data_IF_470637110450
#
_entry.id   IF_470637110450
#
_cell.length_a   1.000
_cell.length_b   1.000
_cell.length_c   1.000
_cell.angle_alpha   90.00
_cell.angle_beta   90.00
_cell.angle_gamma   90.00
#
_symmetry.space_group_name_H-M   'P 1'
#
loop_
_entity.id
_entity.type
_entity.pdbx_description
1 polymer ?
#
# COMPACT_ATOMS: atom_id res chain seq x y z
N UNK A 1 -12.70 -11.99 8.47
CA UNK A 1 -12.06 -10.45 8.07
C UNK A 1 -10.40 -10.87 8.82
N UNK A 2 -10.39 -11.50 10.46
CA UNK A 2 -9.01 -11.29 10.26
C UNK A 2 -7.88 -12.02 9.12
N UNK A 3 -8.04 -12.66 8.62
CA UNK A 3 -7.11 -13.47 7.78
C UNK A 3 -7.64 -12.80 6.24
N UNK A 4 -7.95 -11.81 6.02
CA UNK A 4 -8.59 -10.86 5.23
C UNK A 4 -9.72 -11.31 4.07
N UNK A 5 -10.03 -12.42 4.67
CA UNK A 5 -11.80 -12.79 3.67
C UNK A 5 -12.59 -11.46 3.84
N UNK A 6 -13.63 -11.37 2.83
CA UNK A 6 -14.57 -10.77 3.02
C UNK A 6 -15.87 -11.38 3.20
N UNK A 7 -16.01 -13.12 2.60
CA UNK A 7 -16.55 -13.84 3.17
C UNK A 7 -16.13 -14.96 3.26
N UNK A 8 -17.00 -16.60 3.74
CA UNK A 8 -16.12 -17.81 4.22
C UNK A 8 -16.93 -18.80 2.90
N UNK A 9 -16.85 -19.37 2.38
CA UNK A 9 -17.69 -20.53 2.03
C UNK A 9 -18.30 -21.82 3.20
N UNK A 10 -19.10 -22.50 2.80
CA UNK A 10 -20.12 -22.99 3.82
C UNK A 10 -18.68 -23.95 4.85
N UNK A 11 -17.97 -24.72 4.22
CA UNK A 11 -17.03 -25.81 4.57
C UNK A 11 -16.04 -24.95 5.22
N UNK A 12 -15.37 -23.95 5.13
CA UNK A 12 -14.66 -22.82 5.35
C UNK A 12 -15.63 -22.62 6.90
N UNK A 13 -16.43 -21.93 6.77
CA UNK A 13 -16.89 -21.31 8.10
C UNK A 13 -16.81 -22.67 8.75
N UNK A 14 -17.57 -24.01 8.44
CA UNK A 14 -17.63 -24.95 9.80
C UNK A 14 -16.60 -25.46 10.34
N UNK A 15 -15.58 -25.81 9.26
CA UNK A 15 -14.13 -25.69 10.05
C UNK A 15 -13.58 -24.71 10.77
N UNK A 16 -13.96 -23.42 10.93
CA UNK A 16 -13.99 -22.58 11.49
C UNK A 16 -14.12 -22.44 12.68
N UNK A 17 -15.30 -22.67 12.66
CA UNK A 17 -16.52 -22.91 13.67
C UNK A 17 -15.87 -24.13 14.74
N UNK A 18 -15.90 -25.29 14.17
CA UNK A 18 -15.58 -26.14 15.18
C UNK A 18 -14.27 -26.31 15.72
N UNK A 19 -13.13 -25.41 14.75
CA UNK A 19 -11.57 -25.04 15.38
C UNK A 19 -12.27 -24.08 16.78
N UNK A 20 -12.91 -23.38 16.71
CA UNK A 20 -13.23 -22.40 17.96
C UNK A 20 -13.89 -22.99 18.92
N UNK A 21 -15.46 -23.87 18.65
CA UNK A 21 -16.30 -24.17 19.26
C UNK A 21 -16.04 -25.61 20.09
N UNK A 22 -14.97 -26.40 19.71
CA UNK A 22 -14.68 -28.06 19.51
C UNK A 22 -15.46 -28.78 18.64
N UNK A 23 -14.53 -30.29 18.61
CA UNK A 23 -15.37 -31.00 17.89
C UNK A 23 -16.82 -31.26 18.35
N UNK A 24 -17.75 -32.05 17.40
CA UNK A 24 -19.39 -32.61 17.76
C UNK A 24 -20.52 -31.47 17.80
N UNK A 25 -20.90 -30.75 16.66
CA UNK A 25 -21.82 -29.97 17.29
C UNK A 25 -22.15 -29.64 15.57
N UNK A 26 -22.03 -30.39 14.41
CA UNK A 26 -22.30 -29.80 13.28
C UNK A 26 -23.99 -29.63 12.91
N UNK A 27 -24.95 -30.27 13.32
CA UNK A 27 -26.28 -29.91 13.63
C UNK A 27 -26.36 -28.56 13.99
N UNK A 28 -25.91 -28.53 15.57
CA UNK A 28 -26.26 -27.01 16.18
C UNK A 28 -25.97 -26.04 15.36
N UNK A 29 -24.68 -26.12 14.81
CA UNK A 29 -23.90 -25.06 13.91
C UNK A 29 -24.62 -24.66 12.87
N UNK A 30 -25.38 -25.60 11.91
CA UNK A 30 -25.69 -25.31 11.02
C UNK A 30 -27.41 -24.63 11.44
N UNK A 31 -27.74 -25.29 12.36
CA UNK A 31 -29.09 -24.58 13.83
C UNK A 31 -28.50 -22.70 13.60
N UNK A 32 -27.63 -22.92 14.43
CA UNK A 32 -26.97 -21.57 14.61
C UNK A 32 -26.93 -20.79 13.37
N UNK A 33 -26.38 -21.17 12.58
CA UNK A 33 -25.59 -20.15 11.19
C UNK A 33 -27.19 -19.57 10.42
N UNK A 34 -28.13 -21.11 10.45
CA UNK A 34 -29.59 -20.25 10.02
C UNK A 34 -30.42 -19.49 10.74
N UNK A 35 -29.76 -19.42 11.99
CA UNK A 35 -30.76 -18.51 13.02
C UNK A 35 -29.89 -16.79 12.63
N UNK A 36 -28.51 -16.80 12.71
CA UNK A 36 -28.06 -15.14 12.59
C UNK A 36 -28.21 -14.99 11.00
N UNK A 37 -28.37 -15.81 10.05
CA UNK A 37 -28.66 -15.30 8.81
C UNK A 37 -30.42 -14.48 8.62
N UNK A 38 -31.48 -15.43 9.39
CA UNK A 38 -32.60 -15.34 9.75
C UNK A 38 -32.41 -13.46 10.12
N UNK A 39 -31.62 -13.42 11.29
CA UNK A 39 -31.48 -12.27 12.36
C UNK A 39 -30.69 -11.27 11.55
N UNK A 40 -30.48 -11.43 10.46
CA UNK A 40 -29.58 -10.63 9.37
C UNK A 40 -27.90 -10.32 10.30
N UNK A 41 -27.58 -11.43 11.03
CA UNK A 41 -26.46 -11.05 11.40
C UNK A 41 -25.40 -11.68 10.13
N UNK A 42 -25.91 -12.61 9.58
CA UNK A 42 -24.83 -12.86 8.39
C UNK A 42 -25.59 -12.73 7.37
N UNK A 43 -25.20 -12.83 6.39
CA UNK A 43 -25.32 -12.50 5.02
C UNK A 43 -25.29 -13.56 3.87
N UNK A 44 -25.99 -14.68 3.53
CA UNK A 44 -25.92 -15.42 2.86
C UNK A 44 -26.32 -15.26 1.72
N UNK A 45 -25.19 -15.57 0.70
CA UNK A 45 -25.06 -15.31 -1.12
C UNK A 45 -25.06 -16.58 -1.55
N UNK A 46 -25.77 -16.89 -2.74
CA UNK A 46 -25.51 -17.89 -3.76
C UNK A 46 -24.38 -17.78 -4.99
N UNK A 47 -23.25 -18.23 -5.01
CA UNK A 47 -22.33 -17.67 -5.88
C UNK A 47 -21.86 -19.06 -6.76
N UNK A 48 -22.44 -19.65 -8.18
CA UNK A 48 -22.45 -21.13 -8.54
C UNK A 48 -22.68 -21.99 -7.59
N UNK A 49 -24.08 -22.37 -7.13
CA UNK A 49 -24.17 -23.26 -6.62
C UNK A 49 -23.00 -23.42 -5.33
N UNK A 50 -22.39 -22.61 -4.46
CA UNK A 50 -22.10 -22.03 -3.04
C UNK A 50 -22.79 -21.39 -2.04
N UNK A 51 -22.69 -21.49 -1.53
CA UNK A 51 -23.74 -20.38 -0.09
C UNK A 51 -22.04 -19.74 0.23
N UNK A 52 -22.10 -18.47 0.31
CA UNK A 52 -21.18 -17.59 0.57
C UNK A 52 -21.76 -16.57 1.54
N UNK A 53 -21.25 -16.82 2.34
CA UNK A 53 -21.45 -16.03 4.16
C UNK A 53 -20.54 -14.80 4.36
N UNK A 54 -21.35 -13.81 4.34
CA UNK A 54 -20.76 -12.52 5.01
C UNK A 54 -21.18 -12.09 5.87
N UNK A 55 -20.19 -11.04 6.78
CA UNK A 55 -20.63 -10.42 7.92
C UNK A 55 -21.26 -9.34 7.08
N UNK A 56 -22.84 -8.47 7.65
CA UNK A 56 -23.50 -7.40 7.05
C UNK A 56 -22.53 -5.81 5.86
N UNK A 57 -21.52 -6.10 6.97
CA UNK A 57 -20.38 -4.47 6.51
C UNK A 57 -19.76 -4.79 5.17
N UNK A 58 -19.56 -6.71 4.96
CA UNK A 58 -18.46 -6.81 4.14
C UNK A 58 -19.28 -6.62 2.85
N UNK A 59 -20.73 -7.22 3.11
CA UNK A 59 -21.20 -7.63 1.77
C UNK A 59 -21.56 -6.00 1.47
N UNK A 60 -22.18 -5.38 2.33
CA UNK A 60 -22.45 -3.72 1.89
C UNK A 60 -21.35 -2.75 0.84
N UNK A 61 -20.15 -3.22 1.85
CA UNK A 61 -18.83 -2.58 1.13
C UNK A 61 -19.08 -3.10 -0.37
N UNK A 62 -18.94 -4.57 -0.23
CA UNK A 62 -18.80 -4.96 -1.62
C UNK A 62 -19.71 -4.64 -2.88
N UNK A 63 -21.00 -4.98 -2.54
CA UNK A 63 -22.04 -4.81 -3.45
C UNK A 63 -22.52 -3.40 -3.60
N UNK A 64 -22.27 -2.51 -2.49
CA UNK A 64 -21.87 -1.27 -3.37
C UNK A 64 -20.68 -0.77 -3.69
N UNK A 65 -19.42 -1.19 -3.54
CA UNK A 65 -18.37 -0.63 -4.67
C UNK A 65 -18.94 -1.32 -5.77
N UNK A 66 -19.34 -2.38 -5.90
CA UNK A 66 -19.51 -2.77 -7.44
C UNK A 66 -20.75 -2.19 -8.03
N UNK A 67 -21.52 -1.52 -7.20
CA UNK A 67 -22.67 -0.86 -8.40
C UNK A 67 -22.44 0.52 -8.71
N UNK A 68 -21.37 1.04 -7.85
CA UNK A 68 -20.44 2.74 -8.10
C UNK A 68 -19.34 2.50 -9.35
N UNK A 69 -18.81 1.38 -8.95
CA UNK A 69 -17.81 0.94 -10.46
C UNK A 69 -18.47 0.94 -11.24
N UNK A 70 -19.66 -0.03 -11.70
CA UNK A 70 -20.18 0.39 -12.59
C UNK A 70 -20.74 1.18 -13.37
N UNK A 71 -21.39 2.47 -12.70
CA UNK A 71 -21.96 3.55 -13.13
C UNK A 71 -20.59 4.12 -13.49
N UNK A 72 -19.61 4.48 -12.68
CA UNK A 72 -18.07 4.93 -13.14
C UNK A 72 -17.53 4.30 -14.61
N UNK A 73 -17.76 2.99 -14.97
CA UNK A 73 -17.35 2.72 -15.89
C UNK A 73 -18.01 2.60 -17.00
N UNK A 74 -19.55 2.74 -17.03
CA UNK A 74 -20.40 2.79 -17.92
C UNK A 74 -20.18 4.57 -18.70
N UNK A 75 -19.66 5.67 -17.84
CA UNK A 75 -19.15 6.89 -18.54
C UNK A 75 -18.33 6.97 -19.31
N UNK A 76 -18.92 7.05 -20.28
CA UNK A 76 -17.63 7.94 -21.76
C UNK A 76 -17.67 9.27 -21.84
N UNK A 77 -17.08 9.66 -21.86
CA UNK A 77 -16.48 11.52 -22.15
C UNK A 77 -15.89 11.26 -23.24
N UNK A 78 -16.54 12.32 -24.59
CA UNK A 78 -16.44 12.18 -25.74
C UNK A 78 -15.29 13.44 -25.49
N UNK A 79 -14.05 13.24 -25.96
CA UNK A 79 -13.21 14.32 -26.10
C UNK A 79 -12.60 14.88 -27.77
N UNK A 80 -13.06 15.76 -28.14
CA UNK A 80 -12.49 16.44 -29.74
C UNK A 80 -10.98 15.55 -29.73
N UNK A 81 -10.50 15.01 -30.65
CA UNK A 81 -9.12 14.98 -30.99
C UNK A 81 -8.24 15.72 -30.84
N UNK A 82 -8.15 16.90 -31.27
CA UNK A 82 -7.36 18.10 -31.19
C UNK A 82 -7.22 18.14 -29.37
N UNK A 83 -8.58 18.25 -28.96
CA UNK A 83 -8.18 18.53 -27.03
C UNK A 83 -7.42 17.32 -26.53
N UNK A 84 -7.86 16.28 -27.19
CA UNK A 84 -6.77 15.41 -26.61
C UNK A 84 -5.50 14.99 -26.91
N UNK A 85 -5.24 15.40 -28.34
CA UNK A 85 -3.55 15.70 -28.67
C UNK A 85 -3.21 16.80 -27.53
N UNK A 86 -3.55 18.12 -27.94
CA UNK A 86 -3.08 18.82 -26.95
C UNK A 86 -2.90 19.23 -25.89
N UNK A 87 -3.62 17.98 -25.47
CA UNK A 87 -3.46 17.82 -23.25
C UNK A 87 -2.33 16.89 -23.87
N UNK A 88 -2.13 16.19 -24.45
CA UNK A 88 -0.99 15.00 -23.95
C UNK A 88 0.41 15.55 -24.69
N UNK A 89 0.44 16.59 -25.51
CA UNK A 89 1.38 17.72 -25.96
C UNK A 89 2.12 18.43 -24.50
N UNK A 90 0.98 18.65 -23.92
CA UNK A 90 0.77 19.80 -22.71
C UNK A 90 1.77 18.85 -21.64
N UNK A 91 1.28 17.55 -21.74
CA UNK A 91 1.70 16.83 -20.44
C UNK A 91 3.16 16.58 -20.89
N UNK A 92 3.67 16.03 -22.38
CA UNK A 92 4.48 15.93 -22.31
C UNK A 92 5.70 16.77 -22.03
N UNK A 93 5.30 18.36 -22.34
CA UNK A 93 5.89 19.39 -22.19
C UNK A 93 6.13 20.04 -21.51
N UNK A 94 5.04 19.66 -20.55
CA UNK A 94 5.44 20.47 -19.00
C UNK A 94 6.70 19.62 -18.18
N UNK A 95 7.01 18.25 -17.95
CA UNK A 95 7.76 17.52 -17.48
C UNK A 95 8.91 17.17 -18.54
N UNK A 96 8.92 17.44 -19.70
CA UNK A 96 9.80 16.87 -20.33
C UNK A 96 10.54 15.62 -20.77
N UNK A 97 8.25 15.10 -20.65
CA UNK A 97 8.48 13.03 -20.71
C UNK A 97 8.74 12.53 -22.17
N UNK A 98 9.24 11.13 -22.33
CA UNK A 98 9.02 10.87 -23.40
C UNK A 98 8.04 9.47 -22.90
N UNK A 99 7.10 9.47 -23.37
CA UNK A 99 5.77 8.64 -23.18
C UNK A 99 5.92 7.52 -24.10
N UNK A 100 6.04 6.15 -23.58
CA UNK A 100 5.63 5.19 -24.56
C UNK A 100 4.21 4.81 -24.90
N UNK A 101 4.32 4.54 -26.21
CA UNK A 101 2.85 4.28 -26.24
C UNK A 101 1.36 3.44 -25.70
N UNK A 102 1.99 2.28 -25.04
CA UNK A 102 1.03 2.51 -23.65
C UNK A 102 0.68 3.47 -22.92
N UNK A 103 1.68 4.25 -22.07
CA UNK A 103 1.61 5.27 -21.19
C UNK A 103 0.87 6.20 -21.63
N UNK A 104 0.89 6.60 -23.41
CA UNK A 104 -0.19 7.71 -23.43
C UNK A 104 -1.22 6.71 -23.82
N UNK A 105 -1.29 5.06 -24.12
CA UNK A 105 -2.98 4.93 -24.22
C UNK A 105 -3.07 5.04 -22.88
N UNK A 106 -2.39 5.07 -21.86
CA UNK A 106 -2.89 5.19 -20.17
C UNK A 106 -3.65 6.54 -19.97
N UNK A 107 -2.92 7.53 -20.43
CA UNK A 107 -3.47 9.24 -20.20
C UNK A 107 -4.55 9.19 -20.88
N UNK A 108 -4.78 8.49 -22.10
CA UNK A 108 -5.73 8.63 -23.49
C UNK A 108 -6.74 7.92 -22.55
N UNK A 109 -7.21 7.16 -22.27
CA UNK A 109 -7.97 6.34 -21.63
C UNK A 109 -8.79 6.57 -20.50
N UNK A 110 -7.78 7.32 -19.33
CA UNK A 110 -8.13 8.67 -18.76
C UNK A 110 -8.96 9.42 -18.50
N UNK A 111 -8.61 10.26 -20.31
CA UNK A 111 -9.13 11.03 -20.04
C UNK A 111 -10.83 10.87 -20.56
N UNK A 112 -10.99 9.61 -21.51
CA UNK A 112 -11.98 9.25 -22.20
C UNK A 112 -13.08 8.41 -21.24
N UNK A 113 -12.76 8.00 -20.02
CA UNK A 113 -13.29 6.98 -19.31
C UNK A 113 -13.44 7.56 -18.09
N UNK A 114 -14.86 6.89 -17.25
CA UNK A 114 -15.24 7.43 -16.38
C UNK A 114 -14.55 6.61 -14.93
N UNK A 115 -13.55 5.45 -15.04
CA UNK A 115 -12.89 4.74 -14.57
C UNK A 115 -11.96 4.30 -15.45
N UNK A 116 -10.64 4.13 -14.52
CA UNK A 116 -9.58 3.73 -15.06
C UNK A 116 -8.62 2.53 -14.09
N UNK A 117 -7.91 1.52 -14.43
CA UNK A 117 -6.77 1.18 -13.64
C UNK A 117 -5.36 1.24 -14.68
N UNK A 118 -4.53 1.52 -14.01
CA UNK A 118 -3.21 1.57 -14.64
C UNK A 118 -2.42 1.15 -13.71
N UNK A 119 -1.37 -0.67 -14.24
CA UNK A 119 -1.15 -1.30 -13.35
C UNK A 119 0.34 -1.80 -14.06
N UNK A 120 1.28 -2.33 -13.50
CA UNK A 120 2.77 -2.67 -13.89
C UNK A 120 3.67 -3.05 -12.17
N UNK A 121 4.97 -3.43 -12.85
CA UNK A 121 5.70 -4.21 -12.04
C UNK A 121 6.86 -2.99 -11.37
N UNK A 122 7.49 -3.45 -11.05
CA UNK A 122 8.67 -2.04 -10.28
C UNK A 122 9.38 -1.94 -11.96
N UNK A 123 9.83 -0.28 -12.44
CA UNK A 123 10.37 0.08 -13.10
C UNK A 123 9.75 -0.25 -14.74
N UNK A 124 8.40 -0.29 -14.52
CA UNK A 124 7.59 -0.17 -15.82
C UNK A 124 7.22 1.80 -16.39
N UNK A 125 7.30 2.56 -14.70
CA UNK A 125 7.18 4.19 -15.56
C UNK A 125 5.85 4.27 -14.85
N UNK A 126 5.17 3.40 -13.80
CA UNK A 126 4.01 3.98 -13.20
C UNK A 126 3.93 5.57 -13.09
N UNK A 127 4.85 5.64 -12.07
CA UNK A 127 4.63 7.28 -11.49
C UNK A 127 5.38 8.75 -12.72
N UNK A 128 5.89 8.09 -13.96
CA UNK A 128 5.81 8.77 -15.27
C UNK A 128 4.87 9.05 -15.66
N UNK A 129 3.78 7.72 -15.90
CA UNK A 129 2.64 7.90 -16.46
C UNK A 129 1.34 8.66 -15.66
N UNK A 130 1.40 8.52 -14.09
CA UNK A 130 0.80 9.58 -13.49
C UNK A 130 1.03 10.87 -13.24
N UNK A 131 2.31 11.19 -13.54
CA UNK A 131 2.47 13.06 -13.92
C UNK A 131 1.75 12.77 -15.39
N UNK A 132 2.12 12.38 -16.38
CA UNK A 132 1.08 12.76 -17.47
C UNK A 132 -0.40 12.76 -17.41
N UNK A 133 -1.08 11.60 -16.55
CA UNK A 133 -2.27 11.73 -16.35
C UNK A 133 -2.76 12.96 -15.71
N UNK A 134 -1.96 12.71 -14.56
CA UNK A 134 -2.17 14.36 -13.87
C UNK A 134 -2.09 15.92 -14.55
N UNK A 135 -1.30 15.95 -15.21
CA UNK A 135 -0.94 16.89 -16.40
C UNK A 135 -1.87 17.53 -17.51
N UNK A 136 -2.11 15.77 -18.07
CA UNK A 136 -3.16 16.08 -19.05
C UNK A 136 -4.50 16.42 -18.43
N UNK A 137 -5.17 15.73 -17.27
CA UNK A 137 -6.40 16.42 -16.82
C UNK A 137 -6.03 17.75 -16.48
N UNK A 138 -5.18 17.85 -16.11
CA UNK A 138 -5.25 19.75 -15.30
C UNK A 138 -5.14 20.88 -16.85
N UNK A 139 -4.42 20.06 -17.67
CA UNK A 139 -3.92 20.66 -19.35
C UNK A 139 -5.65 20.92 -20.05
N UNK A 140 -6.81 20.61 -19.15
CA UNK A 140 -8.04 20.29 -19.54
C UNK A 140 -8.65 21.08 -18.70
N UNK A 141 -8.17 22.11 -17.78
CA UNK A 141 -9.25 22.84 -16.35
C UNK A 141 -9.79 22.02 -15.96
N UNK A 142 -9.86 20.61 -15.56
CA UNK A 142 -9.80 19.92 -14.39
C UNK A 142 -9.21 20.10 -13.33
N UNK A 143 -10.08 19.89 -12.26
CA UNK A 143 -9.59 20.06 -10.64
C UNK A 143 -9.27 18.36 -10.27
N UNK A 144 -7.59 18.11 -10.27
CA UNK A 144 -7.16 17.07 -9.94
C UNK A 144 -6.73 16.84 -8.55
N UNK A 145 -7.31 16.02 -7.84
CA UNK A 145 -7.22 15.56 -6.13
C UNK A 145 -5.94 14.15 -6.26
N UNK A 146 -5.17 14.16 -5.54
CA UNK A 146 -4.17 12.98 -5.49
C UNK A 146 -4.08 12.41 -4.19
N UNK A 147 -4.44 11.01 -4.34
CA UNK A 147 -4.15 10.31 -3.01
C UNK A 147 -3.76 9.50 -2.88
N UNK A 148 -3.30 8.28 -1.84
CA UNK A 148 -2.63 7.17 -1.57
C UNK A 148 -3.04 6.67 -0.35
N UNK A 149 -2.86 5.19 -0.11
CA UNK A 149 -3.33 4.80 1.20
C UNK A 149 -2.18 4.99 2.26
N UNK A 150 -0.95 5.65 2.63
CA UNK A 150 -0.66 5.36 3.27
C UNK A 150 -0.03 6.81 3.24
N UNK A 151 0.54 7.57 4.32
CA UNK A 151 1.35 8.97 4.53
C UNK A 151 2.68 8.91 3.99
N UNK A 152 3.49 8.26 3.95
CA UNK A 152 4.36 7.73 3.38
C UNK A 152 4.53 8.07 1.72
N UNK A 153 3.68 7.51 1.23
CA UNK A 153 3.20 7.27 -0.18
C UNK A 153 2.33 8.38 -0.77
N UNK A 154 1.25 9.18 0.07
CA UNK A 154 1.07 10.26 0.06
C UNK A 154 2.22 11.04 0.05
N UNK A 155 2.82 11.36 0.52
CA UNK A 155 4.24 12.50 0.50
C UNK A 155 5.13 12.18 -0.85
N UNK A 156 5.48 11.32 -1.23
CA UNK A 156 6.39 10.49 -2.30
C UNK A 156 5.43 10.85 -3.39
N UNK A 157 4.46 10.55 -3.29
CA UNK A 157 3.41 11.12 -4.55
C UNK A 157 3.38 12.64 -4.75
N UNK A 158 3.51 13.35 -3.80
CA UNK A 158 3.59 14.84 -4.04
C UNK A 158 4.82 15.25 -4.19
N UNK A 159 6.12 14.70 -3.73
CA UNK A 159 7.25 14.92 -4.18
C UNK A 159 7.30 14.89 -5.81
N UNK A 160 7.09 13.71 -6.08
CA UNK A 160 7.23 13.38 -7.36
C UNK A 160 6.39 14.15 -8.61
N UNK A 161 4.80 14.23 -8.18
CA UNK A 161 3.94 14.98 -9.36
C UNK A 161 4.34 16.28 -9.25
N UNK A 162 4.77 17.14 -8.12
CA UNK A 162 4.92 18.16 -7.42
C UNK A 162 3.55 18.94 -7.42
N UNK A 163 2.53 17.70 -7.00
CA UNK A 163 0.70 18.53 -6.64
C UNK A 163 1.20 17.97 -5.52
N UNK A 164 -0.01 18.57 -4.63
CA UNK A 164 -0.71 18.18 -3.20
C UNK A 164 -1.32 17.21 -3.41
N UNK A 165 -0.62 15.82 -2.52
CA UNK A 165 -1.32 14.43 -2.46
C UNK A 165 -1.48 14.39 -0.62
N UNK A 166 -2.73 13.69 -0.36
CA UNK A 166 -3.07 13.49 0.88
C UNK A 166 -3.33 11.72 0.93
N UNK A 167 -3.11 11.70 2.29
CA UNK A 167 -3.71 9.82 2.89
C UNK A 167 -5.28 10.37 2.40
N UNK A 168 -5.86 8.85 1.82
CA UNK A 168 -7.27 8.64 1.75
C UNK A 168 -8.21 8.79 2.74
N UNK A 169 -7.25 8.79 3.64
CA UNK A 169 -8.15 8.86 5.11
C UNK A 169 -8.18 10.87 5.42
N UNK A 170 -7.54 10.93 4.72
CA UNK A 170 -7.01 12.81 4.83
C UNK A 170 -8.35 13.60 3.78
N UNK A 171 -8.03 12.86 3.31
CA UNK A 171 -8.98 13.48 1.55
C UNK A 171 -10.25 12.30 1.74
N UNK A 172 -10.53 12.01 2.67
CA UNK A 172 -12.13 11.83 3.31
C UNK A 172 -12.47 12.25 4.82
N UNK A 173 -11.76 12.73 5.03
CA UNK A 173 -12.04 13.60 6.66
C UNK A 173 -12.58 12.84 7.62
N UNK A 174 -11.54 11.54 7.86
CA UNK A 174 -12.06 10.77 8.63
C UNK A 174 -11.90 11.48 10.21
N UNK A 175 -13.12 11.34 10.90
CA UNK A 175 -13.46 11.75 12.32
C UNK A 175 -13.23 10.37 13.14
N UNK A 176 -12.36 10.39 14.14
CA UNK A 176 -12.93 9.14 15.10
C UNK A 176 -13.70 9.31 15.91
N UNK A 177 -14.00 10.54 16.28
CA UNK A 177 -15.34 11.12 16.64
C UNK A 177 -16.50 10.48 16.52
N UNK A 178 -17.03 10.40 15.40
CA UNK A 178 -18.16 9.94 14.70
C UNK A 178 -17.35 8.69 13.94
N UNK A 179 -16.49 8.16 13.88
CA UNK A 179 -16.10 7.09 13.44
C UNK A 179 -16.35 6.26 12.17
N UNK A 180 -16.16 7.66 11.10
CA UNK A 180 -16.16 7.85 9.79
C UNK A 180 -15.79 8.62 9.49
N UNK A 181 -16.01 8.77 8.18
CA UNK A 181 -15.75 9.73 6.84
C UNK A 181 -16.59 10.49 6.75
N UNK A 182 -16.05 11.52 6.58
CA UNK A 182 -17.46 13.08 6.25
C UNK A 182 -17.68 13.20 5.05
N UNK A 183 -16.73 13.07 4.03
CA UNK A 183 -16.79 12.54 3.11
C UNK A 183 -17.54 11.26 2.55
N UNK A 184 -18.50 11.68 1.34
CA UNK A 184 -19.85 10.28 1.41
C UNK A 184 -20.27 11.21 0.04
N UNK A 185 -21.09 10.26 -0.44
CA UNK A 185 -22.19 10.43 -1.15
C UNK A 185 -23.22 11.99 -0.98
N UNK A 186 -23.38 12.40 0.43
CA UNK A 186 -24.00 12.98 0.23
C UNK A 186 -23.06 14.73 0.16
N UNK A 187 -21.80 14.16 0.94
CA UNK A 187 -20.80 15.37 0.60
C UNK A 187 -20.05 14.97 -0.05
N UNK A 188 -20.06 14.74 -1.38
CA UNK A 188 -18.99 14.31 -2.28
C UNK A 188 -17.39 15.33 -2.19
N UNK A 189 -16.55 14.58 -3.17
CA UNK A 189 -15.45 15.54 -2.98
C UNK A 189 -15.11 16.34 -4.84
N UNK A 190 -14.45 17.30 -3.20
CA UNK A 190 -14.86 18.21 -5.16
C UNK A 190 -13.84 18.35 -6.04
N UNK A 191 -13.55 17.36 -7.06
CA UNK A 191 -13.11 17.24 -8.07
C UNK A 191 -13.42 16.91 -9.61
N UNK A 192 -12.82 16.84 -10.34
CA UNK A 192 -13.58 15.90 -11.50
C UNK A 192 -12.56 15.45 -12.07
N UNK A 193 -10.93 15.09 -11.54
CA UNK A 193 -10.63 13.61 -11.62
C UNK A 193 -9.75 13.58 -9.86
N UNK A 194 -10.30 11.99 -9.56
CA UNK A 194 -9.18 11.53 -8.52
C UNK A 194 -8.35 10.38 -9.00
N UNK A 195 -7.63 10.86 -8.49
CA UNK A 195 -5.90 9.88 -9.03
C UNK A 195 -5.79 8.83 -7.46
N UNK A 196 -5.62 7.71 -7.48
CA UNK A 196 -5.22 6.83 -6.06
C UNK A 196 -3.67 6.30 -6.85
N UNK A 197 -2.65 6.18 -6.05
CA UNK A 197 -1.55 5.86 -6.29
C UNK A 197 -1.75 4.52 -4.74
N UNK A 198 -0.41 3.42 -5.01
CA UNK A 198 -0.24 2.35 -4.07
C UNK A 198 -1.49 1.55 -4.07
N UNK A 199 -2.85 1.49 -5.10
CA UNK A 199 -4.36 1.17 -4.84
C UNK A 199 -4.34 -0.87 -4.51
N UNK A 200 -3.12 -1.62 -4.86
CA UNK A 200 -2.42 -2.69 -3.94
C UNK A 200 -2.71 -2.21 -2.64
N UNK A 201 -2.70 -1.25 -1.68
CA UNK A 201 -2.74 -1.64 -0.30
C UNK A 201 -4.17 -1.01 0.25
N UNK A 202 -5.55 -0.97 -0.62
CA UNK A 202 -6.42 -0.32 -0.33
C UNK A 202 -7.91 -1.74 -0.24
N UNK A 203 -8.37 -2.07 1.02
CA UNK A 203 -9.00 -3.01 1.75
C UNK A 203 -10.14 -2.32 0.69
N UNK A 204 -11.36 -3.20 0.97
CA UNK A 204 -13.00 -3.09 0.34
C UNK A 204 -13.76 -2.32 1.39
N UNK A 205 -13.05 -2.06 2.89
CA UNK A 205 -14.05 -1.08 3.39
C UNK A 205 -12.96 0.51 2.87
N UNK A 206 -12.43 0.78 3.32
CA UNK A 206 -11.65 1.78 2.51
C UNK A 206 -12.03 2.43 1.06
N UNK A 207 -11.93 1.16 0.17
CA UNK A 207 -12.40 1.37 -1.38
C UNK A 207 -14.16 1.83 -1.21
N UNK A 208 -15.15 1.02 -0.52
CA UNK A 208 -16.44 2.02 -0.58
C UNK A 208 -16.14 2.93 -0.10
N UNK A 209 -15.64 3.71 0.80
CA UNK A 209 -15.63 4.68 1.90
C UNK A 209 -15.09 5.46 0.58
N UNK A 210 -13.96 5.45 0.11
CA UNK A 210 -13.64 5.90 -1.41
C UNK A 210 -14.77 6.43 -2.26
N UNK A 211 -15.00 5.32 -3.22
CA UNK A 211 -15.57 5.72 -4.27
C UNK A 211 -17.19 5.99 -4.05
N UNK A 212 -17.53 6.23 -2.57
CA UNK A 212 -18.72 7.18 -2.40
C UNK A 212 -18.36 8.54 -2.30
N UNK A 213 -17.66 8.81 -2.31
CA UNK A 213 -17.24 10.45 -2.21
C UNK A 213 -16.93 11.02 -3.48
N UNK A 214 -16.71 10.07 -4.51
CA UNK A 214 -16.25 10.35 -5.85
C UNK A 214 -17.83 11.05 -6.40
N UNK A 215 -17.32 12.57 -6.93
CA UNK A 215 -18.64 12.65 -7.67
C UNK A 215 -18.91 12.08 -8.90
N UNK A 216 -20.24 12.00 -9.57
CA UNK A 216 -20.76 10.82 -10.44
C UNK A 216 -20.26 11.17 -12.16
N UNK A 217 -19.36 12.53 -11.61
CA UNK A 217 -19.21 13.28 -12.81
C UNK A 217 -17.36 13.04 -13.26
N UNK A 218 -17.02 13.05 -11.65
CA UNK A 218 -15.06 12.82 -11.82
C UNK A 218 -14.73 11.45 -12.35
N UNK A 219 -13.78 11.42 -13.05
CA UNK A 219 -13.11 10.21 -13.34
C UNK A 219 -12.22 9.87 -12.31
N UNK A 220 -11.84 7.97 -11.44
CA UNK A 220 -11.26 7.84 -11.04
C UNK A 220 -9.98 6.76 -11.63
N UNK A 221 -8.97 7.25 -11.37
CA UNK A 221 -7.74 6.67 -11.79
C UNK A 221 -6.93 6.28 -10.47
N UNK A 222 -7.15 4.50 -10.80
CA UNK A 222 -6.07 3.75 -9.94
C UNK A 222 -5.07 3.32 -10.61
N UNK A 223 -4.03 3.75 -9.31
CA UNK A 223 -2.53 3.35 -9.95
C UNK A 223 -2.20 2.49 -9.04
N UNK A 224 -1.65 1.46 -9.44
CA UNK A 224 -0.13 0.16 -8.28
C UNK A 224 -0.33 -1.13 -9.55
N UNK A 225 0.58 -1.85 -8.32
CA UNK A 225 0.88 -3.43 -8.83
C UNK A 225 0.42 -4.35 -8.50
N UNK A 226 -0.65 -5.19 -8.94
CA UNK A 226 -0.92 -6.02 -9.10
C UNK A 226 -0.29 -7.11 -8.43
N UNK A 227 0.72 -7.19 -8.32
CA UNK A 227 1.83 -8.50 -8.27
C UNK A 227 2.58 -7.88 -6.56
N UNK A 228 1.95 -6.83 -6.09
CA UNK A 228 2.68 -6.45 -4.91
C UNK A 228 1.37 -6.97 -3.73
N UNK A 229 2.53 -7.36 -2.32
CA UNK A 229 1.60 -7.22 -1.40
C UNK A 229 0.28 -6.97 -1.25
N UNK A 230 -0.71 -7.59 -1.21
CA UNK A 230 -2.09 -7.44 -0.53
C UNK A 230 -2.10 -5.90 0.36
N UNK A 231 -4.01 -5.84 0.80
CA UNK A 231 -4.08 -4.60 1.83
C UNK A 231 -3.84 -5.55 2.90
N UNK A 232 -3.97 -5.07 4.19
CA UNK A 232 -3.98 -5.89 5.04
C UNK A 232 -5.41 -5.71 6.05
N UNK A 233 -6.26 -5.30 5.75
CA UNK A 233 -7.53 -5.28 5.85
C UNK A 233 -8.24 -6.42 4.69
N UNK A 234 -9.31 -6.98 4.84
CA UNK A 234 -9.93 -7.82 4.21
C UNK A 234 -10.45 -7.40 2.49
N UNK A 235 -10.26 -8.30 1.38
CA UNK A 235 -10.48 -7.77 -0.21
C UNK A 235 -9.34 -7.57 -0.40
N UNK A 236 -9.68 -8.11 -2.01
CA UNK A 236 -8.19 -7.98 -2.59
C UNK A 236 -9.06 -6.87 -4.18
N UNK A 237 -9.10 -5.81 -3.77
CA UNK A 237 -10.03 -4.85 -4.37
C UNK A 237 -9.04 -4.59 -5.62
N UNK A 238 -7.81 -4.70 -6.02
CA UNK A 238 -7.25 -4.11 -7.31
C UNK A 238 -7.05 -5.51 -7.95
N UNK A 239 -7.00 -6.40 -7.34
CA UNK A 239 -6.89 -7.66 -8.39
C UNK A 239 -8.39 -8.29 -8.80
N UNK A 240 -9.60 -8.24 -8.04
CA UNK A 240 -10.57 -8.21 -8.47
C UNK A 240 -11.07 -7.76 -9.17
N UNK A 241 -11.16 -6.05 -9.36
CA UNK A 241 -11.17 -5.00 -10.32
C UNK A 241 -10.23 -5.45 -11.34
N UNK A 242 -9.28 -5.66 -11.69
CA UNK A 242 -8.75 -6.12 -13.00
C UNK A 242 -9.07 -7.59 -13.74
N UNK A 243 -9.31 -8.77 -12.65
CA UNK A 243 -9.85 -10.18 -12.62
C UNK A 243 -11.61 -9.84 -13.47
N UNK A 244 -12.17 -8.93 -12.81
CA UNK A 244 -13.57 -8.75 -13.19
C UNK A 244 -13.72 -9.39 -15.09
N UNK A 245 -12.89 -8.46 -15.80
CA UNK A 245 -12.92 -7.83 -16.95
C UNK A 245 -13.68 -6.55 -17.51
N UNK A 246 -14.40 -6.03 -16.58
CA UNK A 246 -15.35 -5.28 -16.60
C UNK A 246 -14.86 -3.78 -16.38
N UNK A 247 -13.31 -3.41 -15.88
CA UNK A 247 -13.21 -1.94 -15.68
C UNK A 247 -12.10 -1.85 -17.09
N UNK A 248 -11.63 -0.64 -17.61
CA UNK A 248 -10.73 -0.48 -17.96
C UNK A 248 -9.38 -0.68 -17.75
N UNK A 249 -8.43 -1.47 -18.13
CA UNK A 249 -6.90 -2.02 -17.20
C UNK A 249 -6.08 -1.43 -18.63
N UNK A 250 -5.08 -0.86 -17.90
CA UNK A 250 -3.55 -0.14 -19.21
C UNK A 250 -2.85 -1.32 -17.72
N UNK A 251 -1.77 -2.07 -18.46
CA UNK A 251 -0.70 -2.87 -17.89
C UNK A 251 0.38 -2.09 -18.83
N UNK A 252 1.09 -1.48 -17.74
CA UNK A 252 2.34 -1.00 -18.14
C UNK A 252 3.58 -2.32 -18.03
N UNK A 253 3.44 -2.50 -18.90
CA UNK A 253 4.68 -3.55 -19.56
C UNK A 253 6.10 -3.85 -19.48
N UNK A 254 6.20 -2.60 -19.82
CA UNK A 254 7.69 -2.00 -20.73
C UNK A 254 8.61 -1.40 -19.05
N UNK A 255 9.73 -2.37 -19.34
CA UNK A 255 11.12 -1.93 -18.08
C UNK A 255 11.62 -0.86 -19.31
N UNK A 256 11.80 -0.33 -18.40
CA UNK A 256 12.61 1.04 -19.07
C UNK A 256 13.97 0.57 -19.00
N UNK A 257 15.23 1.29 -19.50
CA UNK A 257 16.44 0.75 -19.39
C UNK A 257 17.28 0.59 -18.24
N UNK A 258 17.18 1.68 -17.37
CA UNK A 258 17.63 2.04 -16.05
C UNK A 258 16.76 0.38 -15.23
N UNK A 259 15.83 -0.11 -15.47
CA UNK A 259 15.43 -1.18 -14.65
C UNK A 259 15.75 -2.48 -15.38
N UNK A 260 15.99 -2.36 -16.92
CA UNK A 260 16.80 -3.74 -17.23
C UNK A 260 18.13 -4.26 -16.77
N UNK A 261 18.85 -3.34 -16.40
CA UNK A 261 20.23 -3.68 -15.50
C UNK A 261 19.69 -4.08 -13.87
N UNK A 262 19.00 -3.95 -13.50
CA UNK A 262 18.56 -4.28 -11.86
C UNK A 262 18.42 -5.94 -12.28
N UNK A 263 19.21 -6.16 -10.92
CA UNK A 263 18.69 -7.75 -10.56
C UNK A 263 18.03 -7.56 -9.72
N UNK A 264 17.35 -6.53 -9.07
CA UNK A 264 16.23 -6.66 -8.15
C UNK A 264 14.70 -6.39 -9.10
N UNK A 265 14.97 -5.96 -9.83
CA UNK A 265 13.67 -5.40 -10.96
C UNK A 265 13.57 -6.98 -11.84
N UNK A 266 14.91 -8.03 -12.22
CA UNK A 266 14.56 -8.95 -12.74
C UNK A 266 14.02 -10.00 -12.09
N UNK A 267 14.52 -10.27 -10.61
CA UNK A 267 14.48 -11.37 -9.72
C UNK A 267 12.51 -10.94 -9.38
N UNK A 268 12.40 -9.76 -9.23
CA UNK A 268 10.48 -9.33 -9.06
C UNK A 268 9.63 -10.26 -10.57
N UNK A 269 10.59 -9.98 -11.38
CA UNK A 269 9.36 -10.63 -12.08
C UNK A 269 9.99 -11.80 -12.44
N UNK A 270 10.88 -12.61 -12.24
CA UNK A 270 11.26 -13.89 -12.01
C UNK A 270 9.97 -14.94 -11.13
N UNK A 271 10.00 -14.21 -9.86
CA UNK A 271 9.28 -14.31 -8.66
C UNK A 271 7.83 -14.52 -9.26
N UNK A 272 7.06 -13.34 -9.65
CA UNK A 272 6.44 -13.04 -10.08
C UNK A 272 5.56 -14.18 -11.71
N UNK A 273 6.11 -14.53 -12.08
CA UNK A 273 6.31 -15.64 -13.34
C UNK A 273 6.30 -17.25 -12.96
N UNK A 274 6.45 -17.25 -11.28
CA UNK A 274 6.89 -18.43 -10.87
C UNK A 274 8.04 -19.28 -10.87
N UNK A 275 9.33 -18.07 -11.36
CA UNK A 275 10.44 -18.62 -11.89
C UNK A 275 11.86 -18.24 -10.93
N UNK A 276 12.64 -19.24 -10.61
CA UNK A 276 13.48 -19.31 -9.68
C UNK A 276 14.31 -17.86 -9.89
N UNK A 277 14.50 -16.85 -8.39
CA UNK A 277 15.23 -15.76 -9.07
C UNK A 277 16.86 -16.17 -8.83
N UNK A 278 17.52 -14.92 -9.93
CA UNK A 278 19.02 -15.32 -9.66
C UNK A 278 19.30 -14.92 -8.48
N UNK A 279 20.21 -15.92 -7.99
CA UNK A 279 20.88 -15.68 -6.51
C UNK A 279 22.36 -15.54 -6.75
N UNK A 280 22.68 -14.27 -6.88
CA UNK A 280 23.93 -13.67 -7.18
C UNK A 280 24.81 -13.97 -5.15
N UNK A 281 26.08 -14.75 -5.29
CA UNK A 281 26.74 -14.68 -4.39
C UNK A 281 27.45 -13.60 -4.25
N UNK A 282 28.13 -12.73 -3.28
CA UNK A 282 28.95 -12.03 -3.01
C UNK A 282 30.20 -12.37 -3.41
N UNK A 283 30.88 -12.03 -4.49
CA UNK A 283 32.18 -12.71 -4.80
C UNK A 283 33.57 -11.37 -4.53
N UNK A 284 32.99 -10.56 -4.10
CA UNK A 284 33.90 -8.78 -4.42
C UNK A 284 34.07 -8.50 -5.48
N UNK A 285 34.14 -8.90 -6.76
CA UNK A 285 34.16 -8.66 -8.00
C UNK A 285 33.47 -8.15 -8.92
N UNK A 286 32.01 -9.04 -8.91
CA UNK A 286 30.49 -8.59 -9.34
C UNK A 286 29.71 -7.61 -8.67
N UNK A 287 29.15 -6.47 -9.65
CA UNK A 287 28.55 -5.70 -9.27
C UNK A 287 26.87 -5.84 -9.52
N UNK A 288 26.37 -5.65 -8.77
CA UNK A 288 24.99 -6.29 -8.62
C UNK A 288 24.09 -5.18 -7.27
N UNK A 289 22.75 -5.09 -7.74
CA UNK A 289 21.89 -4.29 -6.93
C UNK A 289 21.37 -5.29 -6.15
N UNK A 290 21.62 -6.83 -6.38
CA UNK A 290 20.76 -8.08 -5.21
C UNK A 290 22.11 -8.84 -4.99
N UNK A 291 22.11 -8.96 -4.04
CA UNK A 291 22.96 -10.43 -3.68
C UNK A 291 22.37 -11.58 -2.83
N UNK A 292 22.85 -12.70 -2.94
CA UNK A 292 21.75 -13.71 -2.43
C UNK A 292 22.94 -14.43 -0.94
N UNK A 293 22.84 -14.79 0.26
CA UNK A 293 24.06 -15.03 1.45
C UNK A 293 23.35 -15.70 2.00
N UNK A 294 23.47 -17.30 1.83
CA UNK A 294 23.03 -18.26 2.42
C UNK A 294 23.36 -18.57 3.75
N UNK A 295 21.97 -18.99 4.85
CA UNK A 295 23.10 -19.21 5.81
C UNK A 295 21.90 -20.02 6.42
N UNK A 296 21.86 -21.09 7.43
CA UNK A 296 20.87 -21.74 7.83
C UNK A 296 20.54 -21.24 9.21
N UNK A 297 21.70 -21.53 10.22
CA UNK A 297 21.78 -21.42 11.23
C UNK A 297 21.48 -19.81 12.25
N UNK A 298 20.20 -19.24 13.06
CA UNK A 298 20.03 -18.36 13.08
C UNK A 298 21.04 -17.26 14.04
N UNK A 299 22.44 -17.90 14.59
CA UNK A 299 22.91 -16.90 15.02
C UNK A 299 24.28 -16.42 14.09
N UNK A 300 24.03 -17.56 13.03
CA UNK A 300 25.14 -17.16 11.69
C UNK A 300 24.25 -16.10 10.93
N UNK A 301 23.09 -15.79 10.60
CA UNK A 301 22.53 -14.95 10.45
C UNK A 301 22.30 -13.58 11.22
N UNK A 302 22.34 -13.90 11.98
CA UNK A 302 22.44 -12.67 13.31
C UNK A 302 23.92 -11.65 13.26
N UNK A 303 24.98 -12.62 13.01
CA UNK A 303 26.37 -12.23 13.51
C UNK A 303 26.75 -11.87 11.71
N UNK A 304 26.23 -12.38 10.51
CA UNK A 304 26.44 -11.80 9.36
C UNK A 304 25.84 -10.85 9.51
N UNK A 305 24.27 -10.29 9.27
CA UNK A 305 23.57 -9.54 9.46
C UNK A 305 24.20 -7.93 10.38
N UNK A 306 24.86 -8.24 11.37
CA UNK A 306 25.64 -7.08 12.21
C UNK A 306 26.79 -6.50 11.00
N UNK A 307 27.41 -7.51 10.58
CA UNK A 307 28.17 -7.22 10.25
C UNK A 307 27.65 -6.53 9.01
N UNK A 308 27.30 -6.65 8.25
CA UNK A 308 26.75 -6.43 6.55
C UNK A 308 26.60 -4.93 7.29
N UNK A 309 25.74 -4.84 7.98
CA UNK A 309 24.62 -3.12 8.64
C UNK A 309 25.28 -1.71 8.91
N UNK A 310 26.58 -2.96 9.63
CA UNK A 310 27.30 -1.84 10.88
C UNK A 310 28.91 -1.90 10.31
N UNK A 311 29.13 -2.59 9.34
CA UNK A 311 30.68 -2.57 8.72
C UNK A 311 30.43 -2.68 6.86
N UNK A 312 29.99 -3.65 6.23
CA UNK A 312 30.39 -3.77 4.67
C UNK A 312 29.67 -2.90 4.09
N UNK A 313 28.16 -2.60 4.39
CA UNK A 313 27.64 -1.63 3.84
C UNK A 313 27.86 -0.29 3.50
N UNK A 314 28.24 0.08 4.81
CA UNK A 314 29.02 1.38 5.39
C UNK A 314 29.86 1.78 4.37
N UNK A 315 31.36 0.87 4.72
CA UNK A 315 32.54 1.06 4.14
C UNK A 315 32.49 1.16 2.35
N UNK A 316 31.24 0.11 1.63
CA UNK A 316 31.43 0.28 0.44
C UNK A 316 30.86 1.26 -0.69
N UNK A 317 29.70 1.58 0.31
CA UNK A 317 28.46 2.85 -0.04
C UNK A 317 28.48 3.62 0.46
N UNK A 318 29.20 4.19 1.35
CA UNK A 318 29.44 5.76 1.76
C UNK A 318 27.71 5.29 3.19
N UNK A 319 27.27 4.75 3.25
CA UNK A 319 25.79 4.72 4.07
C UNK A 319 25.97 5.15 5.33
N UNK A 320 25.00 5.16 6.19
CA UNK A 320 24.88 5.58 7.32
C UNK A 320 24.43 4.43 7.71
N UNK A 321 24.30 3.62 9.00
CA UNK A 321 24.05 2.42 9.31
C UNK A 321 22.63 2.07 9.37
N UNK A 322 22.49 4.17 10.24
CA UNK A 322 20.91 3.97 10.87
C UNK A 322 19.89 4.73 9.98
N UNK A 323 20.43 5.44 9.03
CA UNK A 323 19.47 6.43 8.13
C UNK A 323 19.28 5.79 6.95
N UNK A 324 20.26 5.36 6.01
CA UNK A 324 20.39 4.69 4.71
C UNK A 324 20.06 3.18 4.52
N UNK A 325 20.15 2.38 6.00
CA UNK A 325 20.33 0.83 5.66
C UNK A 325 18.39 0.35 6.35
N UNK A 326 17.61 -0.21 5.89
CA UNK A 326 16.92 -1.05 6.37
C UNK A 326 16.96 -2.64 6.31
N UNK A 327 16.65 -3.26 7.56
CA UNK A 327 16.67 -4.34 7.64
C UNK A 327 14.96 -4.89 7.58
N UNK A 328 14.70 -5.85 6.86
CA UNK A 328 13.32 -6.62 6.87
C UNK A 328 13.47 -8.06 7.05
N UNK A 329 12.24 -7.84 7.97
CA UNK A 329 12.04 -9.53 8.42
C UNK A 329 10.24 -10.14 8.38
N UNK A 330 10.26 -11.24 7.73
CA UNK A 330 9.01 -11.38 7.69
C UNK A 330 8.47 -11.77 8.75
N UNK A 331 8.75 -11.99 9.97
CA UNK A 331 8.35 -12.60 11.47
C UNK A 331 8.42 -11.54 12.23
N UNK A 332 7.81 -11.25 13.31
CA UNK A 332 7.87 -10.10 14.26
C UNK A 332 8.24 -11.11 15.70
N UNK A 333 7.94 -12.39 15.70
CA UNK A 333 8.52 -13.55 17.08
C UNK A 333 9.71 -14.24 16.70
N UNK A 334 10.74 -14.86 17.31
CA UNK A 334 11.64 -15.54 17.53
C UNK A 334 13.07 -14.88 17.21
N UNK A 335 14.00 -15.62 16.62
CA UNK A 335 15.63 -15.04 16.79
C UNK A 335 15.55 -13.97 15.82
N UNK A 336 15.07 -14.19 14.94
CA UNK A 336 14.94 -13.73 13.55
C UNK A 336 13.74 -12.71 13.50
N UNK A 337 13.27 -12.62 14.73
CA UNK A 337 11.82 -11.74 14.19
C UNK A 337 12.18 -10.29 14.83
N UNK A 338 11.31 -9.33 14.55
CA UNK A 338 12.02 -7.40 14.35
C UNK A 338 11.84 -7.43 15.91
N UNK A 339 10.99 -8.11 16.59
CA UNK A 339 11.63 -7.75 18.19
C UNK A 339 12.98 -8.02 18.86
N UNK A 340 13.26 -9.31 18.40
CA UNK A 340 14.13 -9.77 18.82
C UNK A 340 15.76 -8.92 18.08
N UNK A 341 15.70 -8.66 16.97
CA UNK A 341 16.48 -8.13 15.62
C UNK A 341 16.41 -6.74 16.17
N UNK A 342 15.68 -6.15 16.21
CA UNK A 342 15.65 -4.69 17.10
C UNK A 342 16.67 -4.32 17.99
N UNK A 343 15.82 -5.14 19.15
CA UNK A 343 17.18 -5.07 20.37
C UNK A 343 18.65 -5.16 19.93
N UNK A 344 18.87 -6.42 19.04
CA UNK A 344 20.69 -6.55 18.73
C UNK A 344 20.87 -5.72 17.91
N UNK A 345 20.45 -4.84 17.18
CA UNK A 345 20.70 -3.99 16.05
C UNK A 345 20.37 -2.41 16.81
N UNK A 346 19.55 -2.30 17.73
CA UNK A 346 20.27 -1.42 18.58
C UNK A 346 21.22 -0.93 19.69
N UNK A 347 21.67 -2.51 20.01
CA UNK A 347 23.17 -2.54 21.01
C UNK A 347 24.01 -2.39 20.05
N UNK A 348 24.68 -2.42 18.79
CA UNK A 348 25.21 -2.28 17.81
C UNK A 348 25.53 -1.05 17.09
N UNK A 349 24.04 -0.41 16.47
CA UNK A 349 24.27 0.64 16.26
C UNK A 349 23.97 2.03 16.81
N UNK A 350 23.54 1.85 18.33
CA UNK A 350 23.21 2.80 19.03
C UNK A 350 23.74 1.90 20.75
N UNK A 351 24.16 1.98 21.10
CA UNK A 351 24.72 1.56 22.37
C UNK A 351 24.89 2.20 23.24
N UNK A 352 25.17 1.96 24.35
CA UNK A 352 24.23 2.73 25.87
C UNK A 352 25.47 3.50 25.96
N UNK A 353 25.75 4.87 26.36
CA UNK A 353 26.13 5.81 26.70
C UNK A 353 25.63 6.35 27.90
N UNK A 354 26.77 7.31 29.20
CA UNK A 354 26.55 8.15 30.20
C UNK A 354 25.47 9.26 29.91
N UNK A 355 26.11 9.62 28.12
CA UNK A 355 25.00 11.11 27.46
C UNK A 355 24.01 10.47 27.25
N UNK A 356 23.60 9.30 27.09
CA UNK A 356 22.13 9.03 26.42
C UNK A 356 21.50 8.61 27.02
N UNK A 357 20.30 9.22 27.04
CA UNK A 357 19.06 8.98 27.95
C UNK A 357 18.20 7.96 27.70
N UNK A 358 17.81 7.06 27.95
CA UNK A 358 16.83 5.48 27.90
C UNK A 358 15.48 6.13 28.49
N UNK A 359 14.85 5.46 28.15
CA UNK A 359 13.58 5.05 28.23
C UNK A 359 12.77 3.78 28.26
N UNK A 360 12.05 2.80 29.44
CA UNK A 360 11.39 1.87 28.92
C UNK A 360 10.03 1.70 28.54
N UNK A 361 9.34 1.45 27.60
CA UNK A 361 8.02 1.06 27.65
C UNK A 361 7.42 0.13 26.84
N UNK A 362 6.38 -0.66 27.93
CA UNK A 362 5.94 -2.25 27.19
C UNK A 362 7.12 -3.12 26.93
N UNK A 363 8.23 -3.16 27.82
CA UNK A 363 9.15 -4.03 27.60
C UNK A 363 10.32 -3.85 26.44
N UNK A 364 9.79 -2.64 25.77
CA UNK A 364 11.38 -1.71 24.87
C UNK A 364 11.66 -0.71 25.70
N UNK A 365 12.94 -0.60 25.49
CA UNK A 365 13.89 -0.23 25.54
C UNK A 365 13.77 0.91 23.90
N UNK A 366 13.94 2.32 24.67
CA UNK A 366 14.40 3.40 23.87
C UNK A 366 15.14 4.20 24.19
N UNK A 367 16.02 4.63 23.20
CA UNK A 367 17.48 5.63 23.61
C UNK A 367 17.56 6.71 22.65
N UNK A 368 17.92 7.73 23.27
CA UNK A 368 18.30 9.05 22.62
C UNK A 368 19.29 8.17 21.10
N UNK A 369 18.75 8.73 19.72
CA UNK A 369 19.71 8.70 18.72
C UNK A 369 18.60 7.21 17.85
N UNK A 370 17.71 6.97 18.63
CA UNK A 370 17.37 5.42 17.78
C UNK A 370 16.34 5.74 16.49
N UNK A 371 16.22 5.27 15.47
CA UNK A 371 15.54 5.27 14.28
C UNK A 371 14.23 4.38 14.70
N UNK A 372 12.70 5.01 14.72
CA UNK A 372 11.44 4.99 15.32
C UNK A 372 10.73 4.83 14.24
N UNK A 373 9.69 3.74 14.35
CA UNK A 373 8.55 4.12 13.18
C UNK A 373 7.10 4.28 14.06
N UNK A 374 6.50 5.15 13.61
CA UNK A 374 4.87 6.01 14.26
C UNK A 374 4.43 4.27 13.33
N UNK A 375 3.66 3.90 14.17
CA UNK A 375 2.59 2.89 14.14
C UNK A 375 1.16 2.81 14.30
N UNK A 376 0.80 4.37 14.30
CA UNK A 376 -0.86 4.81 14.01
C UNK A 376 -0.75 6.27 13.68
N UNK A 377 -1.37 6.78 13.06
CA UNK A 377 -1.93 8.06 12.51
C UNK A 377 -1.85 9.37 13.91
N UNK A 378 -1.34 10.02 13.81
CA UNK A 378 -1.61 11.38 14.88
C UNK A 378 -1.84 12.65 13.80
N UNK A 379 -3.13 12.87 13.83
CA UNK A 379 -3.33 14.04 12.29
C UNK A 379 -3.24 15.47 13.19
N UNK A 380 -3.36 15.44 14.42
CA UNK A 380 -2.76 16.69 14.87
C UNK A 380 -1.20 17.27 14.82
N UNK A 381 -0.42 16.28 15.08
CA UNK A 381 1.41 16.30 14.76
C UNK A 381 1.41 15.44 13.30
N UNK A 382 0.56 15.88 12.52
CA UNK A 382 0.78 15.70 11.21
C UNK A 382 1.91 13.96 10.62
N UNK A 383 1.68 13.15 11.76
CA UNK A 383 2.30 12.41 11.80
C UNK A 383 1.93 10.48 11.67
N UNK A 384 2.68 9.92 10.43
CA UNK A 384 1.31 9.05 9.67
C UNK A 384 2.23 7.68 10.12
N UNK A 385 1.46 6.33 9.94
CA UNK A 385 1.56 5.26 10.68
C UNK A 385 2.84 5.03 8.92
N UNK A 386 4.01 4.36 9.05
CA UNK A 386 4.88 4.50 8.90
C UNK A 386 5.97 5.59 7.98
N UNK A 387 6.16 6.49 8.85
CA UNK A 387 6.77 7.31 9.42
C UNK A 387 7.62 7.20 10.06
N UNK A 388 9.05 7.66 9.54
CA UNK A 388 10.29 7.25 10.43
C UNK A 388 10.80 8.36 11.27
N UNK A 389 11.34 8.49 12.52
CA UNK A 389 11.96 9.63 12.97
C UNK A 389 13.21 8.87 13.97
N UNK A 390 14.04 10.01 14.52
CA UNK A 390 14.71 9.95 15.41
C UNK A 390 14.64 10.12 16.95
N UNK A 391 14.76 9.73 17.63
CA UNK A 391 14.52 9.94 19.03
C UNK A 391 15.46 11.19 19.29
N UNK A 392 15.27 12.11 19.79
CA UNK A 392 16.48 13.52 19.68
C UNK A 392 16.28 13.69 21.31
N UNK A 393 15.80 13.80 22.13
CA UNK A 393 15.53 13.72 23.30
C UNK A 393 14.75 13.17 24.16
N UNK A 394 14.98 12.81 25.54
CA UNK A 394 14.34 11.65 26.49
C UNK A 394 14.64 12.63 28.00
N UNK A 395 12.92 12.47 28.34
CA UNK A 395 12.79 12.99 29.43
C UNK A 395 12.27 11.70 30.47
N UNK A 396 13.21 11.03 31.16
CA UNK A 396 13.08 10.34 32.28
C UNK A 396 11.72 10.73 33.30
N UNK A 397 11.95 11.77 33.67
CA UNK A 397 11.15 12.07 34.66
C UNK A 397 9.97 12.47 34.32
N UNK A 398 8.93 12.93 33.19
CA UNK A 398 8.03 13.21 32.71
C UNK A 398 7.85 11.76 32.38
N UNK A 399 8.71 10.79 31.94
CA UNK A 399 8.28 10.00 30.60
C UNK A 399 8.11 10.26 29.41
N UNK A 400 8.43 10.96 28.47
CA UNK A 400 7.91 11.57 27.87
C UNK A 400 9.72 11.86 26.96
N UNK A 401 9.48 11.41 25.31
CA UNK A 401 10.45 11.34 24.39
C UNK A 401 9.81 12.56 22.91
N UNK A 402 10.91 13.33 23.20
CA UNK A 402 10.61 14.18 21.77
C UNK A 402 11.14 13.45 20.53
N UNK A 403 10.75 13.43 19.13
CA UNK A 403 11.12 12.56 18.38
C UNK A 403 10.73 13.24 17.08
N UNK A 404 12.12 13.77 16.07
CA UNK A 404 12.10 14.31 14.82
C UNK A 404 11.70 13.63 14.00
N UNK A 405 10.32 14.01 13.33
CA UNK A 405 10.52 13.34 11.97
C UNK A 405 11.37 14.37 10.37
N UNK A 406 11.60 13.87 9.83
CA UNK A 406 12.20 14.75 8.32
C UNK A 406 11.11 15.36 7.98
N UNK A 407 9.49 15.29 8.40
CA UNK A 407 8.64 16.59 7.84
C UNK A 407 7.57 17.04 8.79
N UNK A 408 7.98 16.97 9.70
CA UNK A 408 6.93 17.78 10.81
C UNK A 408 7.98 18.63 11.82
N UNK A 409 8.32 20.37 11.26
CA UNK A 409 8.36 21.21 12.62
C UNK A 409 7.15 20.71 13.22
#
# INVERSE_FOLDING_TARGET
>A
TKDGHLFLKEEELHKMAEEMLGPGQKDDLDAAVRALVSEKKLIMREFRMQPLFYLPASYRAEEGSARIVKKLVERQRELPREKLMAALDRAVATHGLKLSDIQQLAVETSLKKGFVIITGGPGTGKTTTLKAVVSAHRALGNRVLLASPTGRAAKRLAEVSGFAALTIHRLLEYSPQEKGFRRNRQLPLDCDTLVVDEASMIDMNLFFSLVQAVPDHATLVLVGDADQLPSVGPGLVLNELISSGMVPVVILNAIFRQAETSQIVKNAHLINNGQMPQLLVPDGQSQSDCYFVAAEDPDKVIAMLKNVVQKSLPAKFNYDPVNDIQVLTPMNRGKLGATSLNAILQEVLNPPAPERSEIEHLNRLFRVGDKVIQLRNNYDLEVFNGDIGTITDISSEDQEAVIDFPQGK
#
